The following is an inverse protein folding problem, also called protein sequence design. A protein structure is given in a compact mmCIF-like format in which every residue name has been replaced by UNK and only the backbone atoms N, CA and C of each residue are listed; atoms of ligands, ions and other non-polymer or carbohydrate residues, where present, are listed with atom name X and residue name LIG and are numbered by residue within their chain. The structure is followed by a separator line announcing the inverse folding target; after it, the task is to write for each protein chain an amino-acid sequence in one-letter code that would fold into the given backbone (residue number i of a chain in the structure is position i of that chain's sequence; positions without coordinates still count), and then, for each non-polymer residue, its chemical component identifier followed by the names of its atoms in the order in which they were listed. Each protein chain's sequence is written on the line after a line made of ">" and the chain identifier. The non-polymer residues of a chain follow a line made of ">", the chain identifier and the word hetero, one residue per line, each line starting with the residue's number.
data_IF_123093020229
#
_entry.id   IF_123093020229
#
_cell.length_a   1.000
_cell.length_b   1.000
_cell.length_c   1.000
_cell.angle_alpha   90.00
_cell.angle_beta   90.00
_cell.angle_gamma   90.00
#
_symmetry.space_group_name_H-M   'P 1'
#
loop_
_entity.id
_entity.type
_entity.pdbx_description
1 polymer ?
#
# COMPACT_ATOMS: atom_id res chain seq x y z
N UNK A 1 -31.43 -13.71 6.37
CA UNK A 1 -31.65 -15.08 5.41
C UNK A 1 -29.53 -15.65 5.32
N UNK A 2 -29.48 -16.18 5.62
CA UNK A 2 -28.23 -17.08 6.36
C UNK A 2 -27.99 -18.33 5.19
N UNK A 3 -28.11 -17.20 3.56
CA UNK A 3 -27.77 -17.82 2.39
C UNK A 3 -26.13 -17.30 2.22
N UNK A 4 -25.12 -18.03 2.32
CA UNK A 4 -23.91 -17.83 1.04
C UNK A 4 -24.13 -17.21 0.22
N UNK A 5 -23.44 -15.91 0.27
CA UNK A 5 -23.51 -14.98 -1.19
C UNK A 5 -22.98 -15.86 -2.17
N UNK A 6 -22.14 -16.99 -2.30
CA UNK A 6 -22.08 -17.32 -3.73
C UNK A 6 -23.30 -18.00 -3.96
N UNK A 7 -24.49 -18.84 -3.18
CA UNK A 7 -25.67 -19.35 -3.30
C UNK A 7 -26.44 -18.50 -4.12
N UNK A 8 -26.73 -16.88 -3.24
CA UNK A 8 -27.20 -15.73 -3.66
C UNK A 8 -26.97 -15.37 -5.22
N UNK A 9 -25.70 -15.15 -5.26
CA UNK A 9 -25.23 -14.75 -6.62
C UNK A 9 -25.78 -15.64 -8.08
N UNK A 10 -25.92 -16.91 -7.78
CA UNK A 10 -26.23 -17.63 -8.75
C UNK A 10 -27.59 -17.75 -8.84
N UNK A 11 -28.31 -17.23 -7.79
CA UNK A 11 -29.94 -17.12 -8.28
C UNK A 11 -30.47 -15.51 -9.08
N UNK A 12 -29.15 -14.88 -9.00
CA UNK A 12 -29.79 -13.55 -9.67
C UNK A 12 -29.45 -13.62 -11.01
N UNK A 13 -30.47 -12.94 -11.54
CA UNK A 13 -30.00 -12.87 -13.44
C UNK A 13 -29.59 -11.80 -13.77
N UNK A 14 -29.29 -11.95 -15.18
CA UNK A 14 -27.97 -11.24 -16.07
C UNK A 14 -28.99 -9.74 -16.04
N UNK A 15 -30.09 -9.63 -16.11
CA UNK A 15 -30.61 -8.54 -16.44
C UNK A 15 -30.67 -7.60 -15.00
N UNK A 16 -30.78 -8.30 -13.58
CA UNK A 16 -30.27 -7.66 -12.60
C UNK A 16 -29.04 -6.56 -12.36
N UNK A 17 -27.81 -7.18 -13.28
CA UNK A 17 -26.64 -7.05 -13.80
C UNK A 17 -26.78 -5.84 -14.18
N UNK A 18 -25.60 -4.73 -13.92
CA UNK A 18 -25.62 -3.49 -15.14
C UNK A 18 -24.19 -3.39 -15.25
N UNK A 19 -23.55 -2.84 -16.60
CA UNK A 19 -22.39 -2.76 -16.92
C UNK A 19 -21.11 -1.72 -16.25
N UNK A 20 -20.41 -1.55 -15.42
CA UNK A 20 -19.23 -0.68 -14.86
C UNK A 20 -18.43 -0.75 -15.76
N UNK A 21 -17.50 0.01 -15.88
CA UNK A 21 -16.10 0.23 -16.25
C UNK A 21 -15.18 0.98 -15.47
N UNK A 22 -14.25 0.19 -14.71
CA UNK A 22 -13.22 0.92 -13.89
C UNK A 22 -11.69 1.12 -14.32
N UNK A 23 -10.75 1.88 -14.85
CA UNK A 23 -9.87 1.68 -14.84
C UNK A 23 -9.32 0.82 -16.50
N UNK A 24 -10.46 1.22 -17.00
CA UNK A 24 -9.91 -0.06 -18.31
C UNK A 24 -10.84 -1.71 -18.39
N UNK A 25 -11.10 -1.82 -17.05
CA UNK A 25 -11.71 -3.34 -16.79
C UNK A 25 -12.81 -2.96 -16.93
N UNK A 26 -13.93 -3.84 -17.66
CA UNK A 26 -15.70 -3.89 -17.49
C UNK A 26 -16.14 -5.41 -16.38
N UNK A 27 -16.99 -4.96 -15.28
CA UNK A 27 -17.79 -5.08 -14.50
C UNK A 27 -18.89 -5.63 -14.64
N UNK A 28 -19.66 -6.88 -14.50
CA UNK A 28 -21.10 -7.18 -14.32
C UNK A 28 -21.47 -6.34 -12.48
N UNK A 29 -21.94 -5.92 -12.04
CA UNK A 29 -22.33 -5.67 -11.06
C UNK A 29 -23.98 -5.67 -10.92
N UNK A 30 -23.99 -6.02 -9.48
CA UNK A 30 -25.47 -6.44 -8.72
C UNK A 30 -25.13 -5.39 -7.13
N UNK A 31 -26.50 -4.23 -7.18
CA UNK A 31 -25.98 -3.60 -6.16
C UNK A 31 -27.21 -4.07 -5.13
N UNK A 32 -26.95 -4.09 -3.93
CA UNK A 32 -27.82 -4.52 -2.83
C UNK A 32 -27.56 -3.15 -2.19
N UNK A 33 -28.85 -2.36 -1.54
CA UNK A 33 -28.62 -1.59 -0.43
C UNK A 33 -29.74 -2.28 0.77
N UNK A 34 -29.32 -2.90 1.88
CA UNK A 34 -30.00 -3.13 2.72
C UNK A 34 -29.58 -3.32 4.42
N UNK A 35 -30.24 -3.90 5.28
CA UNK A 35 -29.69 -4.07 6.52
C UNK A 35 -29.60 -5.45 6.62
N UNK A 36 -27.90 -5.27 7.63
CA UNK A 36 -27.63 -6.80 7.49
C UNK A 36 -27.18 -6.77 9.01
N UNK A 37 -27.71 -7.83 9.79
CA UNK A 37 -27.52 -8.86 11.10
C UNK A 37 -26.01 -7.78 11.69
N UNK A 38 -26.42 -7.09 12.82
CA UNK A 38 -25.19 -6.68 13.41
C UNK A 38 -24.46 -5.48 12.47
N UNK A 39 -25.22 -5.12 11.72
CA UNK A 39 -25.44 -3.71 11.18
C UNK A 39 -26.22 -2.44 10.24
N UNK A 40 -25.71 -1.48 10.38
CA UNK A 40 -26.66 -0.57 9.79
C UNK A 40 -26.67 -1.41 8.44
N UNK A 41 -27.81 0.12 7.65
CA UNK A 41 -27.76 -0.25 6.30
C UNK A 41 -26.78 -0.01 5.75
N UNK A 42 -26.27 -1.06 4.78
CA UNK A 42 -25.24 -1.00 3.91
C UNK A 42 -25.04 -1.01 2.49
N UNK A 43 -24.43 -1.28 1.87
CA UNK A 43 -24.17 -1.17 0.32
C UNK A 43 -23.20 -2.34 -0.03
N UNK A 44 -23.85 -3.35 -0.91
CA UNK A 44 -23.04 -4.42 -0.85
C UNK A 44 -23.07 -4.72 -2.68
N UNK A 45 -21.57 -4.59 -2.95
CA UNK A 45 -21.82 -4.93 -4.62
C UNK A 45 -21.25 -6.19 -4.60
N UNK A 46 -22.24 -7.00 -5.41
CA UNK A 46 -22.11 -8.21 -6.13
C UNK A 46 -20.79 -8.25 -7.59
N UNK A 47 -19.85 -8.75 -7.71
CA UNK A 47 -19.29 -8.28 -8.72
C UNK A 47 -18.61 -9.76 -9.86
N UNK A 48 -18.64 -9.69 -11.03
CA UNK A 48 -18.28 -10.23 -11.77
C UNK A 48 -17.59 -10.13 -13.31
N UNK A 49 -16.10 -10.63 -13.54
CA UNK A 49 -15.62 -9.42 -14.45
C UNK A 49 -16.82 -10.13 -16.09
N UNK A 50 -16.32 -9.30 -17.28
CA UNK A 50 -17.65 -8.69 -18.08
C UNK A 50 -17.28 -10.82 -18.69
N UNK A 51 -15.69 -10.74 -19.07
CA UNK A 51 -15.73 -12.28 -19.48
C UNK A 51 -15.99 -13.73 -18.47
N UNK A 52 -16.16 -13.25 -17.53
CA UNK A 52 -16.58 -14.20 -16.23
C UNK A 52 -17.78 -14.38 -15.94
N UNK A 53 -19.04 -14.20 -16.44
CA UNK A 53 -20.03 -13.98 -15.68
C UNK A 53 -20.72 -15.60 -15.44
N UNK A 54 -21.22 -15.33 -14.03
CA UNK A 54 -21.60 -16.29 -13.19
C UNK A 54 -20.64 -17.49 -13.22
N UNK A 55 -19.21 -17.11 -13.29
CA UNK A 55 -17.98 -18.00 -12.89
C UNK A 55 -18.52 -18.09 -11.44
N UNK A 56 -18.12 -19.04 -10.51
CA UNK A 56 -18.53 -19.22 -8.66
C UNK A 56 -16.59 -18.74 -8.88
N UNK A 57 -15.86 -18.68 -9.10
CA UNK A 57 -14.05 -18.40 -9.09
C UNK A 57 -13.93 -17.67 -9.29
N UNK A 58 -14.63 -16.58 -10.45
CA UNK A 58 -14.30 -14.99 -10.34
C UNK A 58 -15.08 -13.97 -9.75
N UNK A 59 -16.41 -14.51 -8.91
CA UNK A 59 -16.95 -13.79 -8.01
C UNK A 59 -16.41 -12.94 -6.72
N UNK A 60 -16.58 -11.77 -7.11
CA UNK A 60 -16.11 -11.29 -6.06
C UNK A 60 -17.46 -9.84 -5.12
N UNK A 61 -17.14 -9.39 -4.08
CA UNK A 61 -18.46 -8.94 -3.15
C UNK A 61 -17.47 -7.85 -2.07
N UNK A 62 -18.00 -7.01 -2.68
CA UNK A 62 -17.56 -5.80 -1.71
C UNK A 62 -19.12 -5.16 -0.48
N UNK A 63 -17.95 -4.38 0.27
CA UNK A 63 -19.57 -3.76 1.62
C UNK A 63 -18.95 -2.33 1.90
N UNK A 64 -19.88 -1.49 1.81
CA UNK A 64 -19.76 -0.19 2.66
C UNK A 64 -20.83 0.09 3.07
N UNK A 65 -20.50 0.80 4.23
CA UNK A 65 -21.16 1.63 5.24
C UNK A 65 -21.43 2.69 4.56
N UNK A 66 -21.28 3.06 3.47
CA UNK A 66 -21.47 4.44 2.94
C UNK A 66 -22.25 4.64 1.48
N UNK A 67 -23.72 4.97 2.20
CA UNK A 67 -24.56 4.41 1.28
C UNK A 67 -25.04 5.51 -0.15
N UNK A 68 -24.30 6.33 0.29
CA UNK A 68 -24.10 7.53 -0.55
C UNK A 68 -23.18 7.44 -2.01
N UNK A 69 -22.32 6.62 -1.98
CA UNK A 69 -21.77 6.02 -2.89
C UNK A 69 -22.02 6.03 -3.85
N UNK A 70 -21.42 5.99 -5.62
CA UNK A 70 -21.82 5.26 -6.62
C UNK A 70 -21.11 3.94 -6.91
N UNK A 71 -21.11 3.20 -7.64
CA UNK A 71 -20.82 1.79 -7.85
C UNK A 71 -19.06 2.07 -7.92
N UNK A 72 -18.83 3.03 -8.88
CA UNK A 72 -17.54 3.36 -9.93
C UNK A 72 -16.60 3.83 -8.36
N UNK A 73 -17.43 4.77 -7.21
CA UNK A 73 -16.83 5.40 -6.29
C UNK A 73 -16.17 3.62 -5.47
N UNK A 74 -17.17 2.91 -4.61
CA UNK A 74 -16.82 2.11 -3.96
C UNK A 74 -15.50 1.59 -5.19
N UNK A 75 -15.72 0.68 -6.02
CA UNK A 75 -14.92 0.43 -6.46
C UNK A 75 -13.05 0.96 -6.97
N UNK A 76 -13.02 2.01 -7.03
CA UNK A 76 -11.83 3.13 -7.10
C UNK A 76 -11.41 2.98 -5.65
N UNK A 77 -11.92 3.15 -4.49
CA UNK A 77 -11.72 2.71 -2.94
C UNK A 77 -11.01 1.61 -2.64
N UNK A 78 -11.90 0.77 -2.98
CA UNK A 78 -10.71 -1.06 -2.65
C UNK A 78 -10.17 -0.92 -3.80
N UNK A 79 -9.77 -0.33 -4.81
CA UNK A 79 -8.48 -0.45 -5.24
C UNK A 79 -7.53 0.35 -5.03
N UNK A 80 -7.86 1.53 -4.14
CA UNK A 80 -6.68 1.84 -2.86
C UNK A 80 -6.20 0.79 -1.38
N UNK A 81 -6.77 -0.03 -1.49
CA UNK A 81 -6.83 -1.22 -0.86
C UNK A 81 -5.47 -1.97 -0.85
N UNK A 82 -4.71 -1.88 -2.09
CA UNK A 82 -3.70 -2.64 -2.67
C UNK A 82 -2.51 -1.68 -2.41
N UNK A 83 -2.65 -0.68 -1.83
CA UNK A 83 -1.27 0.65 -1.75
C UNK A 83 -0.72 -0.10 -0.24
N UNK A 84 -1.41 -1.17 0.38
CA UNK A 84 -1.37 -1.03 1.32
C UNK A 84 -0.31 -2.57 1.09
N UNK A 85 -1.21 -3.76 0.67
CA UNK A 85 -0.21 -4.69 0.30
C UNK A 85 1.44 -4.31 -0.30
N UNK A 86 1.09 -3.25 -1.21
CA UNK A 86 2.32 -2.70 -2.05
C UNK A 86 3.65 -2.24 -0.36
N UNK A 87 3.11 -1.09 0.40
CA UNK A 87 3.74 -0.42 1.34
C UNK A 87 4.24 -1.54 2.08
N UNK A 88 4.04 -2.69 2.68
CA UNK A 88 4.15 -3.84 3.33
C UNK A 88 5.40 -4.41 3.00
N UNK A 89 5.34 -4.92 1.27
CA UNK A 89 6.11 -5.44 0.69
C UNK A 89 7.41 -4.75 1.05
N UNK A 90 7.38 -3.23 0.26
CA UNK A 90 8.37 -2.09 0.70
C UNK A 90 8.77 -1.63 2.03
N UNK A 91 8.34 -2.47 2.84
CA UNK A 91 8.95 -2.11 4.30
C UNK A 91 9.87 -3.33 4.60
N UNK A 92 9.20 -4.44 3.93
CA UNK A 92 9.79 -5.67 4.26
C UNK A 92 11.50 -5.75 3.06
N UNK A 93 11.36 -5.89 2.28
CA UNK A 93 12.34 -5.61 1.30
C UNK A 93 13.25 -4.62 1.12
N UNK A 94 12.91 -3.44 1.17
CA UNK A 94 13.77 -2.48 1.45
C UNK A 94 14.51 -1.67 2.63
N UNK A 95 13.73 -1.99 3.75
CA UNK A 95 13.30 -1.58 4.96
C UNK A 95 14.30 -2.68 5.88
N UNK A 96 13.78 -3.98 5.34
CA UNK A 96 14.15 -4.99 6.03
C UNK A 96 13.53 -5.51 7.78
N UNK A 97 12.30 -5.24 7.40
CA UNK A 97 11.01 -5.23 8.73
C UNK A 97 11.12 -6.90 8.83
N UNK A 98 11.40 -7.77 7.80
CA UNK A 98 11.35 -9.21 7.85
C UNK A 98 12.50 -9.82 8.30
N UNK A 99 13.56 -9.21 8.36
CA UNK A 99 14.98 -9.71 8.75
C UNK A 99 15.37 -9.41 10.29
N UNK A 100 14.91 -8.16 10.66
CA UNK A 100 15.43 -7.83 12.03
C UNK A 100 15.35 -8.72 13.48
N UNK A 101 16.17 -8.95 14.07
CA UNK A 101 16.77 -9.79 15.44
C UNK A 101 16.03 -9.33 15.97
N UNK A 102 15.84 -8.48 16.63
CA UNK A 102 15.24 -7.69 17.90
C UNK A 102 14.38 -8.25 18.72
N UNK A 103 14.64 -8.97 19.70
CA UNK A 103 13.69 -9.38 20.94
C UNK A 103 13.50 -8.62 22.18
N UNK A 104 13.36 -7.92 22.24
CA UNK A 104 12.50 -6.65 23.53
C UNK A 104 11.92 -5.63 22.30
N UNK A 105 10.58 -6.05 23.66
CA UNK A 105 9.06 -4.91 22.94
C UNK A 105 9.77 -3.62 22.67
N UNK A 106 10.12 -3.04 22.98
CA UNK A 106 10.38 -1.34 23.59
C UNK A 106 11.06 -1.30 22.20
N UNK A 107 12.21 -1.98 21.73
CA UNK A 107 13.22 -1.99 20.64
C UNK A 107 12.42 -2.19 19.63
N UNK A 108 11.46 -2.95 19.63
CA UNK A 108 10.65 -3.44 18.41
C UNK A 108 9.84 -2.07 18.15
N UNK A 109 9.82 -1.80 19.15
CA UNK A 109 8.49 -0.39 18.77
C UNK A 109 9.01 1.01 18.26
N UNK A 110 10.19 0.94 18.86
CA UNK A 110 11.39 1.75 18.63
C UNK A 110 11.69 1.43 16.90
N UNK A 111 11.95 0.78 16.28
CA UNK A 111 12.51 0.13 15.12
C UNK A 111 11.46 0.63 14.09
N UNK A 112 10.17 0.30 14.48
CA UNK A 112 9.07 -0.02 13.41
C UNK A 112 8.74 1.51 13.55
N UNK A 113 8.95 2.45 14.56
CA UNK A 113 8.81 4.01 14.41
C UNK A 113 10.26 4.39 13.39
N UNK A 114 11.06 4.17 13.63
CA UNK A 114 12.16 4.50 13.14
C UNK A 114 12.18 4.36 11.27
N UNK A 115 11.60 2.99 11.30
CA UNK A 115 11.32 2.16 9.32
C UNK A 115 10.21 3.08 9.08
N UNK A 116 9.09 4.22 9.94
CA UNK A 116 7.93 4.30 8.99
C UNK A 116 8.86 5.93 8.58
N UNK A 117 9.39 6.27 9.97
CA UNK A 117 9.87 8.34 9.92
C UNK A 117 10.90 7.80 8.47
N UNK A 118 11.60 6.89 8.05
CA UNK A 118 12.50 6.43 6.87
C UNK A 118 11.59 6.13 5.65
N UNK A 119 10.40 5.85 5.33
CA UNK A 119 9.67 5.96 5.11
C UNK A 119 8.82 7.01 4.50
N UNK A 120 8.32 7.56 5.88
CA UNK A 120 8.00 9.07 5.16
C UNK A 120 8.62 10.05 4.37
N UNK A 121 9.77 10.12 4.69
CA UNK A 121 10.46 10.95 4.55
C UNK A 121 11.18 10.49 3.14
N UNK A 122 11.05 9.96 2.95
CA UNK A 122 11.28 9.05 1.17
C UNK A 122 10.42 9.54 0.16
N UNK A 123 9.22 9.51 0.91
CA UNK A 123 7.83 9.70 0.31
C UNK A 123 7.60 11.23 0.31
N UNK A 124 8.05 12.15 1.11
CA UNK A 124 7.77 13.40 1.52
C UNK A 124 8.45 14.26 1.88
N UNK A 125 9.66 14.00 2.14
CA UNK A 125 10.79 14.88 2.75
C UNK A 125 11.92 15.19 1.70
N UNK A 126 11.99 14.23 0.83
CA UNK A 126 13.14 14.46 -0.44
C UNK A 126 12.55 16.08 -1.50
N UNK A 127 11.21 16.03 -1.71
CA UNK A 127 11.11 16.55 -2.54
C UNK A 127 9.63 17.42 -1.92
N UNK A 128 9.92 18.66 -2.73
CA UNK A 128 8.15 19.67 -2.33
C UNK A 128 6.62 18.82 -2.53
N UNK A 129 6.96 17.80 -3.28
CA UNK A 129 6.13 17.38 -4.27
C UNK A 129 6.26 15.72 -3.41
N UNK A 130 4.78 14.76 -3.00
CA UNK A 130 4.99 13.71 -3.16
C UNK A 130 5.63 12.96 -4.09
N UNK A 131 6.32 11.86 -3.95
CA UNK A 131 6.75 11.00 -4.71
C UNK A 131 6.78 9.32 -4.47
N UNK A 132 7.06 8.36 -4.88
CA UNK A 132 6.85 6.90 -4.98
C UNK A 132 7.82 6.41 -3.93
N UNK A 133 7.87 5.68 -3.05
CA UNK A 133 8.53 4.87 -2.10
C UNK A 133 10.09 4.87 -2.85
N UNK A 134 9.80 3.88 -3.49
CA UNK A 134 11.33 3.62 -4.66
C UNK A 134 11.84 4.55 -4.99
N UNK A 135 11.23 5.44 -5.45
CA UNK A 135 12.25 6.68 -6.10
C UNK A 135 12.94 7.84 -4.74
N UNK A 136 12.23 7.85 -3.96
CA UNK A 136 12.44 8.89 -2.82
C UNK A 136 13.46 8.27 -2.47
N UNK A 137 13.40 6.79 -2.32
CA UNK A 137 14.45 5.79 -1.15
C UNK A 137 15.60 5.69 -2.12
N UNK A 138 15.91 6.12 -3.31
CA UNK A 138 17.00 6.38 -4.32
C UNK A 138 17.62 7.52 -4.10
N UNK A 139 16.67 8.31 -4.45
CA UNK A 139 17.26 10.04 -3.90
C UNK A 139 18.19 10.19 -2.71
N UNK A 140 17.74 9.34 -1.83
CA UNK A 140 17.89 9.98 0.05
C UNK A 140 18.95 9.12 0.32
N UNK A 141 19.02 7.48 -0.95
CA UNK A 141 20.42 7.10 -0.90
C UNK A 141 21.82 7.53 -1.52
N UNK A 142 21.38 8.02 -2.70
CA UNK A 142 22.09 9.09 -3.34
C UNK A 142 23.12 10.10 -2.75
N UNK A 143 22.13 10.96 -2.15
CA UNK A 143 21.64 11.94 -1.24
C UNK A 143 23.07 11.62 -0.20
N UNK A 144 22.22 10.60 0.92
CA UNK A 144 23.60 10.19 1.30
C UNK A 144 24.54 9.94 1.48
N UNK A 145 25.10 9.56 -0.14
CA UNK A 145 26.56 9.26 -0.61
C UNK A 145 27.08 10.41 -0.90
N UNK A 146 26.40 11.12 -1.58
CA UNK A 146 27.10 12.81 -1.62
C UNK A 146 27.50 13.36 -0.76
N UNK A 147 26.63 13.56 0.23
CA UNK A 147 26.63 14.07 1.35
C UNK A 147 28.39 13.52 1.88
N UNK A 148 28.07 11.84 2.24
CA UNK A 148 29.17 11.52 2.48
C UNK A 148 30.95 12.05 1.69
N UNK A 149 30.76 11.59 0.56
CA UNK A 149 31.76 12.36 -0.34
C UNK A 149 32.47 13.99 -0.14
N UNK A 150 31.37 14.34 -0.54
CA UNK A 150 31.76 15.88 -0.08
C UNK A 150 32.33 16.32 1.72
N UNK A 151 31.58 15.45 2.59
CA UNK A 151 32.43 15.69 3.65
C UNK A 151 33.73 15.26 3.92
N UNK A 152 34.07 13.92 3.16
CA UNK A 152 35.43 13.25 2.87
C UNK A 152 36.35 14.25 2.70
N UNK A 153 36.15 15.15 0.82
CA UNK A 153 36.44 16.27 0.76
C UNK A 153 36.97 17.43 1.55
N UNK A 154 35.29 17.65 2.04
CA UNK A 154 36.02 19.33 3.09
C UNK A 154 37.27 18.89 4.37
N UNK A 155 37.15 16.91 4.77
CA UNK A 155 38.27 16.97 5.67
C UNK A 155 39.77 16.79 5.16
N UNK A 156 39.76 16.58 3.93
CA UNK A 156 40.94 16.18 3.18
C UNK A 156 41.23 18.09 3.32
N UNK A 157 40.21 19.02 2.78
CA UNK A 157 40.93 20.32 2.42
C UNK A 157 41.57 20.50 3.84
N UNK A 158 41.32 19.91 5.22
CA UNK A 158 41.55 20.52 6.39
C UNK A 158 42.96 20.57 6.90
N UNK A 159 43.54 19.35 6.03
CA UNK A 159 44.59 18.73 6.10
C UNK A 159 44.66 17.32 6.67
N UNK A 160 43.63 16.83 6.84
CA UNK A 160 43.39 15.55 7.39
C UNK A 160 43.65 14.50 6.36
N UNK A 161 44.67 13.59 7.15
CA UNK A 161 45.01 11.99 6.19
C UNK A 161 44.02 11.12 6.32
N UNK A 162 44.14 10.48 4.94
CA UNK A 162 42.93 8.90 4.68
C UNK A 162 42.52 8.08 6.01
N UNK A 163 44.27 8.01 6.48
CA UNK A 163 43.93 7.04 7.95
C UNK A 163 43.35 7.93 8.94
N UNK A 164 43.63 9.25 9.17
CA UNK A 164 42.73 10.00 10.27
C UNK A 164 41.26 10.08 10.14
N UNK A 165 40.68 10.47 8.42
CA UNK A 165 39.82 9.83 8.10
C UNK A 165 39.16 8.25 8.31
N UNK A 166 39.57 7.56 8.12
CA UNK A 166 38.95 5.87 8.46
C UNK A 166 38.86 6.41 9.28
N UNK A 167 39.72 6.48 10.64
CA UNK A 167 39.41 6.11 11.50
C UNK A 167 38.23 7.28 12.19
N UNK A 168 37.94 8.32 11.83
CA UNK A 168 36.73 9.16 12.14
C UNK A 168 35.53 8.16 11.69
N UNK A 169 35.42 7.91 10.56
CA UNK A 169 34.54 7.20 9.96
C UNK A 169 34.12 5.21 10.80
N UNK A 170 35.04 5.02 11.74
CA UNK A 170 34.75 3.68 12.19
C UNK A 170 35.06 2.70 11.32
N UNK A 171 35.89 3.11 9.96
CA UNK A 171 36.03 1.92 8.85
C UNK A 171 37.28 1.56 9.09
N UNK A 172 37.81 0.41 9.26
CA UNK A 172 38.96 -0.62 9.53
C UNK A 172 39.67 -0.75 8.28
#
# INVERSE_FOLDING_TARGET
>A
MNQKIRGYAQILKKDQFHLVTVNGHSYYIFRYQGKINGFKTVTILISYPKNAFHNNKTLKAFITTDISLCDEEIFQRYNCRWTIETFFRQNKMELNLDKYQIRSSRAIKRYLIITQLAYLYCISGICDNYTSFSKGLKIARNNSKKTLISWICDKSQEGFTKQEICSLLKVA
#
